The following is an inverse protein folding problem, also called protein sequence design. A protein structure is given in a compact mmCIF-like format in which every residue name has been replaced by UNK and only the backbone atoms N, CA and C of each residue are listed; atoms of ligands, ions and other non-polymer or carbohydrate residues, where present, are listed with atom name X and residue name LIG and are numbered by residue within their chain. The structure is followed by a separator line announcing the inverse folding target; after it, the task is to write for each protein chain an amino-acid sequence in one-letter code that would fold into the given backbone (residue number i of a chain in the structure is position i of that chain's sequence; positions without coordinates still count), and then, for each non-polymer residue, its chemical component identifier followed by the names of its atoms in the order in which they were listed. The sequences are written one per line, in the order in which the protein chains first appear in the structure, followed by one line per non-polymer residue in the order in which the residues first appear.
data_IF_885651296402
#
_entry.id   IF_885651296402
#
_cell.length_a   1.000
_cell.length_b   1.000
_cell.length_c   1.000
_cell.angle_alpha   90.00
_cell.angle_beta   90.00
_cell.angle_gamma   90.00
#
_symmetry.space_group_name_H-M   'P 1'
#
loop_
_entity.id
_entity.type
_entity.pdbx_description
1 polymer ?
#
# COMPACT_ATOMS: atom_id res chain seq x y z
N UNK A 1 -22.02 2.59 -13.69
CA UNK A 1 -20.60 2.67 -13.38
C UNK A 1 -20.36 2.36 -14.65
N UNK A 2 -19.53 3.51 -15.40
CA UNK A 2 -18.48 3.47 -16.35
C UNK A 2 -17.42 2.40 -15.69
N UNK A 3 -17.05 1.86 -16.77
CA UNK A 3 -15.67 1.19 -16.20
C UNK A 3 -14.99 1.40 -18.00
N UNK A 4 -13.15 1.55 -17.65
CA UNK A 4 -12.33 1.75 -18.30
C UNK A 4 -11.85 0.28 -18.84
N UNK A 5 -12.01 -0.08 -20.03
CA UNK A 5 -11.52 -0.78 -20.24
C UNK A 5 -9.81 -0.68 -21.06
N UNK A 6 -8.76 -2.15 -21.41
CA UNK A 6 -7.37 -2.33 -21.46
C UNK A 6 -7.25 -1.12 -21.89
N UNK A 7 -7.91 -0.78 -23.43
CA UNK A 7 -7.58 0.19 -24.27
C UNK A 7 -8.02 2.05 -24.23
N UNK A 8 -8.26 2.25 -22.63
CA UNK A 8 -8.70 3.46 -22.63
C UNK A 8 -9.85 3.73 -22.97
N UNK A 9 -10.89 2.91 -23.64
CA UNK A 9 -12.32 3.08 -24.10
C UNK A 9 -13.14 3.22 -22.33
N UNK A 10 -14.08 3.66 -22.35
CA UNK A 10 -15.27 2.97 -21.37
C UNK A 10 -15.60 2.37 -21.48
N UNK A 11 -16.04 1.23 -20.93
CA UNK A 11 -17.24 0.05 -21.24
C UNK A 11 -18.25 0.51 -20.44
N UNK A 12 -18.99 1.00 -21.37
CA UNK A 12 -20.61 1.23 -20.65
C UNK A 12 -21.37 0.31 -20.02
N UNK A 13 -20.83 -1.17 -20.49
CA UNK A 13 -21.49 -2.13 -19.78
C UNK A 13 -20.72 -2.69 -18.58
N UNK A 14 -19.83 -2.56 -18.53
CA UNK A 14 -18.95 -3.12 -17.43
C UNK A 14 -18.72 -4.83 -17.24
N UNK A 15 -19.23 -5.14 -18.38
CA UNK A 15 -19.05 -6.71 -18.42
C UNK A 15 -17.97 -6.99 -18.72
N UNK A 16 -16.91 -6.84 -19.38
CA UNK A 16 -15.65 -7.19 -19.28
C UNK A 16 -14.73 -6.82 -18.40
N UNK A 17 -14.24 -7.90 -18.02
CA UNK A 17 -13.46 -8.11 -16.70
C UNK A 17 -12.12 -7.22 -17.19
N UNK A 18 -11.89 -6.72 -18.18
CA UNK A 18 -10.53 -6.01 -19.03
C UNK A 18 -9.73 -5.19 -17.77
N UNK A 19 -10.65 -4.64 -17.05
CA UNK A 19 -9.88 -3.56 -16.12
C UNK A 19 -8.80 -4.24 -14.95
N UNK A 20 -9.15 -5.48 -15.09
CA UNK A 20 -8.09 -6.47 -14.69
C UNK A 20 -6.55 -7.00 -15.01
N UNK A 21 -5.51 -5.59 -14.82
CA UNK A 21 -3.91 -5.83 -14.82
C UNK A 21 -3.45 -7.23 -14.66
N UNK A 22 -2.85 -8.06 -15.02
CA UNK A 22 -1.74 -8.95 -14.25
C UNK A 22 -0.90 -8.19 -13.21
N UNK A 23 -0.20 -7.67 -14.44
CA UNK A 23 1.47 -7.10 -14.65
C UNK A 23 0.92 -5.89 -13.64
N UNK A 24 0.29 -5.05 -13.52
CA UNK A 24 -0.24 -3.88 -12.55
C UNK A 24 -0.15 -4.42 -10.82
N UNK A 25 -1.06 -5.90 -10.93
CA UNK A 25 -1.26 -6.46 -9.97
C UNK A 25 -0.02 -6.53 -9.00
N UNK A 26 0.53 -7.42 -10.02
CA UNK A 26 2.04 -7.48 -9.48
C UNK A 26 2.93 -6.48 -9.16
N UNK A 27 2.99 -5.66 -9.92
CA UNK A 27 3.96 -4.53 -9.39
C UNK A 27 3.49 -3.58 -8.10
N UNK A 28 2.14 -3.95 -7.67
CA UNK A 28 1.56 -3.38 -6.55
C UNK A 28 2.02 -4.48 -5.44
N UNK A 29 1.81 -5.54 -5.57
CA UNK A 29 1.97 -6.41 -4.77
C UNK A 29 3.29 -6.86 -3.86
N UNK A 30 4.15 -6.47 -5.38
CA UNK A 30 6.13 -6.27 -4.93
C UNK A 30 6.32 -5.21 -4.43
N UNK A 31 5.71 -4.17 -4.83
CA UNK A 31 5.94 -2.51 -3.64
C UNK A 31 5.50 -2.96 -2.39
N UNK A 32 4.52 -3.41 -1.86
CA UNK A 32 4.54 -3.84 -0.83
C UNK A 32 5.40 -4.55 -0.26
N UNK A 33 6.08 -5.71 -0.58
CA UNK A 33 7.37 -5.68 0.11
C UNK A 33 8.13 -4.81 0.57
N UNK A 34 8.59 -3.92 -0.32
CA UNK A 34 9.38 -2.76 -0.21
C UNK A 34 9.11 -1.83 1.11
N UNK A 35 7.36 -1.09 1.05
CA UNK A 35 7.31 -0.81 1.90
C UNK A 35 7.28 -1.64 3.21
N UNK A 36 7.30 -2.82 3.69
CA UNK A 36 6.98 -3.53 4.75
C UNK A 36 8.89 -3.48 4.68
N UNK A 37 9.35 -3.36 4.27
CA UNK A 37 11.11 -3.50 4.41
C UNK A 37 11.29 -2.43 5.02
N UNK A 38 11.11 -1.30 4.32
CA UNK A 38 11.09 0.22 4.93
C UNK A 38 10.71 0.01 6.23
N UNK A 39 9.62 -0.57 6.72
CA UNK A 39 8.97 0.04 8.03
C UNK A 39 9.64 -0.93 8.94
N UNK A 40 10.49 -1.99 8.24
CA UNK A 40 11.23 -3.22 9.68
C UNK A 40 12.74 -2.00 10.07
N UNK A 41 13.39 -1.09 8.94
CA UNK A 41 14.33 -0.31 9.76
C UNK A 41 14.46 0.68 10.12
N UNK A 42 12.94 0.98 10.22
CA UNK A 42 11.92 2.02 11.45
C UNK A 42 12.35 1.66 12.97
N UNK A 43 11.21 0.42 12.58
CA UNK A 43 11.19 -0.42 13.59
C UNK A 43 12.13 -1.10 14.32
N UNK A 44 13.10 -1.63 13.67
CA UNK A 44 14.45 -1.79 14.42
C UNK A 44 15.13 -1.01 14.66
N UNK A 45 15.45 0.58 14.14
CA UNK A 45 15.78 1.36 14.74
C UNK A 45 14.93 1.99 16.18
N UNK A 46 13.69 2.02 16.39
CA UNK A 46 12.81 2.32 17.27
C UNK A 46 13.26 1.25 18.20
N UNK A 47 13.18 -0.27 18.22
CA UNK A 47 13.94 -0.93 19.60
C UNK A 47 15.17 -0.87 20.02
N UNK A 48 15.96 -0.68 19.22
CA UNK A 48 17.42 -0.05 19.55
C UNK A 48 17.40 0.91 20.56
N UNK A 49 16.18 1.74 20.34
CA UNK A 49 16.35 2.80 21.77
C UNK A 49 15.49 2.15 23.01
N UNK A 50 15.26 1.01 22.74
CA UNK A 50 14.50 0.25 24.26
C UNK A 50 15.52 -0.40 25.12
N UNK A 51 15.30 -0.12 26.60
CA UNK A 51 15.88 -1.37 27.17
C UNK A 51 15.51 -2.84 27.37
N UNK A 52 16.29 -3.49 27.56
CA UNK A 52 15.69 -4.93 27.35
C UNK A 52 15.27 -5.53 26.15
N UNK A 53 15.03 -5.17 25.52
CA UNK A 53 15.15 -5.80 24.12
C UNK A 53 15.88 -7.00 23.47
N UNK A 54 15.64 -8.12 23.06
CA UNK A 54 16.17 -8.87 22.40
C UNK A 54 17.49 -8.08 21.39
N UNK A 55 18.58 -8.60 21.58
CA UNK A 55 19.41 -7.99 20.52
C UNK A 55 19.58 -9.00 19.55
N UNK A 56 19.24 -10.27 19.76
CA UNK A 56 19.63 -11.10 18.37
C UNK A 56 18.40 -10.82 18.00
N UNK A 57 17.29 -10.43 18.47
CA UNK A 57 16.16 -10.38 17.28
C UNK A 57 16.23 -8.84 16.29
N UNK A 58 17.12 -8.02 17.30
CA UNK A 58 17.51 -7.05 16.43
C UNK A 58 18.74 -6.87 15.00
N UNK A 59 19.42 -7.42 15.65
CA UNK A 59 20.43 -7.78 15.01
C UNK A 59 19.79 -8.36 13.46
N UNK A 60 19.27 -9.60 13.12
CA UNK A 60 18.18 -10.91 12.94
C UNK A 60 17.45 -9.34 11.86
N UNK A 61 16.72 -8.63 12.19
CA UNK A 61 15.99 -7.65 11.72
C UNK A 61 16.54 -7.20 10.42
N UNK A 62 18.26 -6.46 10.38
CA UNK A 62 19.02 -5.71 9.62
C UNK A 62 18.67 -6.57 7.97
N UNK A 63 19.61 -7.89 8.25
CA UNK A 63 20.27 -8.53 6.84
C UNK A 63 18.34 -8.67 5.98
N UNK A 64 17.43 -9.27 7.17
CA UNK A 64 15.74 -9.41 6.32
C UNK A 64 15.47 -8.47 5.96
N UNK A 65 15.98 -7.22 6.98
CA UNK A 65 15.04 -5.57 5.94
C UNK A 65 15.85 -5.10 4.50
N UNK A 66 17.52 -5.71 4.53
CA UNK A 66 17.95 -5.28 3.68
C UNK A 66 17.54 -6.18 2.37
N UNK A 67 17.42 -7.61 2.35
CA UNK A 67 16.85 -8.51 1.27
C UNK A 67 15.62 -8.15 0.86
N UNK A 68 14.61 -8.08 2.00
CA UNK A 68 13.18 -7.90 1.72
C UNK A 68 13.47 -6.09 0.44
N UNK A 69 13.72 -5.34 0.98
CA UNK A 69 13.94 -3.72 0.24
C UNK A 69 14.16 -4.45 -0.87
N UNK A 70 15.56 -4.80 -1.17
CA UNK A 70 16.41 -5.34 -2.49
C UNK A 70 15.25 -5.77 -3.64
N UNK A 71 15.06 -7.08 -2.94
CA UNK A 71 14.24 -7.93 -3.51
C UNK A 71 12.80 -7.33 -4.02
N UNK A 72 12.37 -6.80 -3.17
CA UNK A 72 10.70 -5.79 -3.13
C UNK A 72 10.71 -4.46 -4.40
N UNK A 73 11.95 -3.88 -4.26
CA UNK A 73 12.31 -2.50 -5.02
C UNK A 73 12.79 -3.03 -6.41
N UNK A 74 13.33 -4.50 -6.44
CA UNK A 74 14.14 -4.59 -7.64
C UNK A 74 13.05 -5.13 -8.70
N UNK A 75 12.22 -6.22 -7.84
CA UNK A 75 10.71 -6.73 -8.44
C UNK A 75 10.13 -5.81 -8.96
N UNK A 76 9.60 -5.03 -8.16
CA UNK A 76 8.54 -3.89 -8.65
C UNK A 76 9.27 -2.97 -9.73
N UNK A 77 10.19 -2.55 -9.43
CA UNK A 77 11.01 -2.19 -11.00
C UNK A 77 10.66 -2.93 -12.44
N UNK A 78 11.07 -4.36 -12.26
CA UNK A 78 10.92 -5.09 -13.30
C UNK A 78 9.17 -5.29 -13.48
N UNK A 79 8.78 -5.38 -12.45
CA UNK A 79 7.36 -6.06 -12.29
C UNK A 79 6.13 -4.53 -13.38
N UNK A 80 6.80 -3.50 -12.84
CA UNK A 80 6.84 -2.04 -13.24
C UNK A 80 7.12 -1.93 -14.56
N UNK A 81 7.63 -2.54 -15.41
CA UNK A 81 8.41 -2.14 -16.53
C UNK A 81 7.54 -3.19 -17.20
N UNK A 82 7.57 -4.40 -16.90
CA UNK A 82 6.58 -5.18 -18.04
C UNK A 82 5.18 -4.69 -18.06
N UNK A 83 4.76 -4.35 -16.70
CA UNK A 83 3.18 -3.02 -16.94
C UNK A 83 3.41 -2.04 -17.83
N UNK A 84 4.34 -1.04 -18.07
CA UNK A 84 4.52 -0.40 -18.75
C UNK A 84 4.52 -1.32 -20.41
N UNK A 85 5.17 -1.90 -20.61
CA UNK A 85 5.11 -3.08 -21.69
C UNK A 85 4.11 -3.14 -22.03
N UNK A 86 2.95 -3.72 -21.31
CA UNK A 86 1.05 -3.82 -21.81
C UNK A 86 0.37 -2.57 -21.61
N UNK A 87 0.50 -1.35 -21.25
CA UNK A 87 0.04 -0.50 -21.58
C UNK A 87 -0.72 0.02 -23.34
N UNK A 88 -2.04 -0.13 -23.41
CA UNK A 88 -2.22 0.65 -24.92
C UNK A 88 -1.86 1.58 -24.97
N UNK A 89 -1.47 1.76 -26.13
CA UNK A 89 -1.26 2.55 -27.24
C UNK A 89 -1.45 3.79 -26.75
N UNK A 90 -2.83 4.50 -26.33
CA UNK A 90 -3.27 6.18 -25.86
C UNK A 90 -2.73 6.22 -24.54
N UNK A 91 -1.86 5.33 -23.86
CA UNK A 91 -1.09 5.25 -22.53
C UNK A 91 0.69 5.33 -22.47
N UNK A 92 0.85 4.98 -23.97
CA UNK A 92 2.26 4.77 -24.27
C UNK A 92 3.05 5.95 -24.02
N UNK A 93 2.77 6.97 -24.10
CA UNK A 93 3.31 8.54 -23.70
C UNK A 93 3.93 8.30 -22.54
N UNK A 94 3.73 7.72 -21.36
CA UNK A 94 3.86 7.48 -19.93
C UNK A 94 5.54 6.62 -20.11
N UNK A 95 5.72 5.93 -20.57
CA UNK A 95 6.72 4.97 -20.88
C UNK A 95 8.10 5.99 -21.06
N UNK A 96 8.05 7.24 -21.39
CA UNK A 96 8.71 8.15 -21.47
C UNK A 96 8.93 9.29 -20.58
N UNK A 97 7.63 9.52 -20.13
CA UNK A 97 7.44 10.57 -19.18
C UNK A 97 8.84 10.86 -18.10
N UNK A 98 8.64 12.21 -17.53
CA UNK A 98 9.28 12.17 -16.83
C UNK A 98 8.53 11.51 -15.28
N UNK A 99 7.55 11.54 -14.91
CA UNK A 99 6.84 10.95 -13.75
C UNK A 99 7.13 9.61 -13.50
N UNK A 100 7.29 8.74 -15.09
CA UNK A 100 7.42 7.30 -14.48
C UNK A 100 9.35 7.22 -14.37
N UNK A 101 10.09 7.96 -15.05
CA UNK A 101 11.31 7.93 -14.85
C UNK A 101 11.67 8.39 -13.23
N UNK A 102 11.36 9.07 -12.99
CA UNK A 102 11.19 10.08 -11.48
C UNK A 102 10.91 8.75 -10.21
N UNK A 103 9.83 7.97 -10.59
CA UNK A 103 9.29 6.97 -9.74
C UNK A 103 10.05 5.69 -9.84
N UNK A 104 10.49 5.16 -11.08
CA UNK A 104 12.23 4.29 -11.19
C UNK A 104 12.81 5.03 -10.53
N UNK A 105 13.46 5.94 -10.27
CA UNK A 105 14.92 6.38 -10.19
C UNK A 105 14.23 6.23 -7.99
N UNK A 106 13.69 6.71 -7.95
CA UNK A 106 13.28 6.67 -6.48
C UNK A 106 12.96 5.65 -5.77
N UNK A 107 12.16 4.72 -6.82
CA UNK A 107 11.99 2.93 -6.34
C UNK A 107 13.59 2.35 -6.43
N UNK A 108 14.56 2.58 -7.19
CA UNK A 108 15.77 1.41 -7.16
C UNK A 108 16.34 2.72 -6.23
N UNK A 109 16.34 3.82 -6.08
CA UNK A 109 17.60 4.84 -4.65
C UNK A 109 16.95 4.43 -3.13
N UNK A 110 15.85 4.05 -2.92
CA UNK A 110 15.11 3.37 -2.13
C UNK A 110 15.65 1.84 -2.05
N UNK A 111 15.82 1.15 -2.88
CA UNK A 111 15.85 -0.32 -3.00
C UNK A 111 17.89 -0.67 -2.34
N UNK A 112 18.51 0.18 -2.75
CA UNK A 112 20.05 0.34 -3.11
C UNK A 112 20.51 1.34 -1.96
N UNK A 113 20.06 2.22 -1.56
CA UNK A 113 20.39 3.11 -0.52
C UNK A 113 20.60 2.96 1.27
N UNK A 114 19.64 1.71 1.49
CA UNK A 114 20.57 1.53 2.89
C UNK A 114 21.49 0.35 3.07
N UNK A 115 22.06 -0.02 1.87
CA UNK A 115 23.33 -0.47 1.87
C UNK A 115 24.61 0.43 1.57
N UNK A 116 24.26 1.46 1.07
CA UNK A 116 25.55 2.64 1.32
C UNK A 116 25.40 2.97 2.65
N UNK A 117 24.82 3.13 3.64
CA UNK A 117 24.53 3.68 5.01
C UNK A 117 25.68 3.00 5.66
N UNK A 118 25.49 1.33 5.23
CA UNK A 118 26.09 0.74 6.29
C UNK A 118 26.20 0.35 7.79
N UNK A 119 27.04 0.93 8.48
CA UNK A 119 26.73 1.21 9.95
C UNK A 119 26.39 2.32 10.35
N UNK A 120 26.07 3.40 9.74
CA UNK A 120 25.29 4.65 10.01
C UNK A 120 24.24 4.56 10.37
N UNK A 121 23.40 3.39 9.69
CA UNK A 121 21.90 2.40 10.29
C UNK A 121 21.75 2.82 11.46
N UNK A 122 22.48 2.49 12.38
CA UNK A 122 22.39 2.41 14.14
C UNK A 122 22.64 3.70 14.47
N UNK A 123 22.88 4.32 13.95
CA UNK A 123 22.97 6.18 14.07
C UNK A 123 22.06 7.27 14.13
N UNK A 124 21.16 7.28 15.48
CA UNK A 124 20.51 8.63 15.55
C UNK A 124 19.44 8.38 14.45
N UNK A 125 19.45 9.44 13.86
CA UNK A 125 17.97 9.49 12.54
C UNK A 125 18.16 8.78 11.21
N UNK A 126 19.61 8.24 11.17
CA UNK A 126 20.03 7.81 10.04
C UNK A 126 19.31 6.39 10.05
N UNK A 127 19.03 5.53 10.88
CA UNK A 127 18.11 4.40 11.13
C UNK A 127 16.76 4.66 10.23
N UNK A 128 16.19 5.90 10.25
CA UNK A 128 14.74 5.83 10.05
C UNK A 128 14.84 6.36 8.55
N UNK A 129 16.52 7.06 7.95
CA UNK A 129 16.45 7.22 6.48
C UNK A 129 15.95 6.26 5.78
N UNK A 130 16.08 4.86 5.80
CA UNK A 130 15.51 3.83 4.37
C UNK A 130 13.87 4.08 4.83
N UNK A 131 13.04 4.36 5.96
CA UNK A 131 11.95 4.63 5.36
C UNK A 131 11.34 5.84 4.76
N UNK A 132 11.87 7.07 5.08
CA UNK A 132 11.86 8.38 5.15
C UNK A 132 12.16 8.14 3.83
N UNK A 133 13.02 7.54 2.74
CA UNK A 133 13.39 7.30 0.90
C UNK A 133 12.48 6.78 0.87
N UNK A 134 11.69 5.65 1.38
CA UNK A 134 10.74 4.80 0.99
C UNK A 134 9.10 5.03 0.64
N UNK A 135 9.00 6.22 1.57
CA UNK A 135 8.36 7.02 1.72
C UNK A 135 7.95 7.89 0.73
N UNK A 136 9.29 8.55 0.55
CA UNK A 136 9.14 9.43 -0.75
C UNK A 136 9.26 8.41 -2.53
N UNK A 137 9.45 7.77 -2.12
CA UNK A 137 9.72 6.77 -3.30
C UNK A 137 7.69 6.41 -3.24
N UNK A 138 6.98 5.85 -2.53
CA UNK A 138 5.95 5.86 -2.52
C UNK A 138 4.82 6.68 -3.13
N UNK A 139 5.38 8.19 -2.69
CA UNK A 139 4.67 9.38 -3.08
C UNK A 139 4.78 9.74 -4.78
N UNK A 140 6.00 9.56 -5.43
CA UNK A 140 6.61 9.56 -6.25
C UNK A 140 5.87 8.64 -7.35
N UNK A 141 5.49 7.09 -6.61
CA UNK A 141 4.89 6.00 -7.16
C UNK A 141 2.84 6.57 -7.38
N UNK A 142 2.92 7.06 -6.38
CA UNK A 142 1.36 7.59 -6.32
C UNK A 142 0.94 9.03 -7.52
N UNK A 143 1.88 10.08 -7.30
CA UNK A 143 1.91 11.02 -8.12
C UNK A 143 2.32 10.24 -9.67
N UNK A 144 2.89 9.80 -9.95
CA UNK A 144 2.89 8.99 -11.62
C UNK A 144 1.64 8.64 -11.50
N UNK A 145 1.29 7.39 -10.94
CA UNK A 145 -0.19 6.96 -11.36
C UNK A 145 -1.35 7.83 -11.72
N UNK A 146 -1.24 8.63 -11.00
CA UNK A 146 -2.31 9.86 -10.73
C UNK A 146 -1.94 10.50 -12.56
N UNK A 147 -0.89 10.99 -12.89
CA UNK A 147 -0.50 11.81 -13.77
C UNK A 147 -0.93 11.30 -14.88
N UNK A 148 -0.63 10.01 -14.93
CA UNK A 148 -0.83 8.71 -15.72
C UNK A 148 -2.63 8.96 -16.27
N UNK A 149 -3.59 8.65 -15.01
CA UNK A 149 -4.70 8.98 -15.08
C UNK A 149 -5.36 10.15 -15.71
N UNK A 150 -4.74 11.30 -15.12
CA UNK A 150 -5.27 12.67 -15.26
C UNK A 150 -4.89 12.79 -17.05
N UNK A 151 -3.62 12.79 -17.14
CA UNK A 151 -3.31 13.21 -18.95
C UNK A 151 -4.32 12.31 -20.01
N UNK A 152 -4.01 10.75 -19.53
CA UNK A 152 -5.03 10.11 -20.12
C UNK A 152 -6.50 10.39 -20.34
N UNK A 153 -6.56 10.69 -19.24
CA UNK A 153 -8.33 10.89 -19.25
C UNK A 153 -8.71 12.33 -19.99
N UNK A 154 -7.80 13.65 -20.28
CA UNK A 154 -7.80 14.80 -20.45
C UNK A 154 -7.66 14.94 -21.86
N UNK A 155 -6.30 13.83 -22.47
CA UNK A 155 -6.05 13.82 -23.69
C UNK A 155 -7.25 12.71 -24.54
N UNK A 156 -7.59 12.12 -24.07
CA UNK A 156 -8.65 10.79 -24.90
C UNK A 156 -9.83 10.94 -24.65
N UNK A 157 -10.09 11.75 -23.40
CA UNK A 157 -12.16 11.48 -23.28
C UNK A 157 -12.05 12.90 -22.72
N UNK A 158 -11.62 14.21 -23.30
CA UNK A 158 -11.57 15.95 -23.31
C UNK A 158 -11.79 15.75 -21.47
N UNK A 159 -12.04 15.41 -20.29
CA UNK A 159 -12.10 15.00 -19.56
C UNK A 159 -11.33 16.36 -18.36
N UNK A 160 -12.30 17.51 -18.36
CA UNK A 160 -11.39 18.43 -17.51
C UNK A 160 -12.38 18.31 -16.00
N UNK A 161 -11.67 17.72 -15.04
CA UNK A 161 -11.96 17.98 -13.23
C UNK A 161 -12.94 18.99 -12.79
N UNK A 162 -12.63 20.34 -13.26
CA UNK A 162 -13.37 21.46 -13.13
C UNK A 162 -14.83 21.55 -13.47
N UNK A 163 -15.05 21.44 -14.88
CA UNK A 163 -16.67 20.61 -15.02
C UNK A 163 -17.33 19.78 -14.47
N UNK A 164 -16.94 18.30 -13.49
CA UNK A 164 -17.66 17.77 -12.83
C UNK A 164 -17.73 18.31 -11.57
N UNK A 165 -19.18 18.62 -11.47
CA UNK A 165 -19.96 18.48 -9.69
C UNK A 165 -19.28 17.09 -9.37
N UNK A 166 -19.07 16.96 -7.81
CA UNK A 166 -18.52 16.69 -6.84
C UNK A 166 -19.98 15.79 -6.60
N UNK A 167 -20.67 14.49 -7.21
CA UNK A 167 -21.63 14.11 -6.90
C UNK A 167 -21.42 13.15 -5.64
N UNK A 168 -21.51 14.31 -4.35
CA UNK A 168 -21.34 13.32 -3.24
C UNK A 168 -22.49 12.29 -2.96
N UNK A 169 -22.72 11.05 -2.80
CA UNK A 169 -23.92 10.35 -2.75
C UNK A 169 -23.48 10.53 -1.07
N UNK A 170 -24.47 10.86 -0.17
CA UNK A 170 -23.97 10.93 1.36
C UNK A 170 -24.97 9.55 1.72
N UNK A 171 -24.89 8.40 1.14
CA UNK A 171 -25.11 7.19 1.93
C UNK A 171 -23.35 6.78 1.62
N UNK A 172 -23.90 6.35 0.14
CA UNK A 172 -22.12 5.60 0.22
C UNK A 172 -20.67 6.16 0.81
N UNK A 173 -20.56 7.56 1.07
CA UNK A 173 -19.59 8.67 1.76
C UNK A 173 -20.08 8.09 3.24
N UNK A 174 -20.96 8.04 3.98
CA UNK A 174 -20.89 8.19 5.04
C UNK A 174 -20.82 6.39 5.65
N UNK A 175 -21.30 5.53 4.64
CA UNK A 175 -21.00 4.05 4.94
C UNK A 175 -19.34 3.89 5.05
N UNK A 176 -18.97 4.14 4.19
CA UNK A 176 -17.11 4.29 3.61
C UNK A 176 -16.67 4.95 5.10
N UNK A 177 -16.71 6.14 5.52
CA UNK A 177 -16.23 6.87 6.61
C UNK A 177 -16.72 6.10 7.98
N UNK A 178 -17.98 5.32 8.03
CA UNK A 178 -18.27 4.47 9.22
C UNK A 178 -17.67 3.41 9.43
N UNK A 179 -17.33 2.83 8.13
CA UNK A 179 -16.66 1.37 7.60
C UNK A 179 -15.41 1.82 8.60
N UNK A 180 -14.27 3.00 7.82
CA UNK A 180 -13.37 2.87 7.93
C UNK A 180 -12.99 2.99 9.77
N UNK A 181 -13.84 4.48 10.22
CA UNK A 181 -13.79 4.74 11.79
C UNK A 181 -14.08 3.48 12.65
N UNK A 182 -15.10 2.74 12.40
CA UNK A 182 -15.32 1.53 13.11
C UNK A 182 -14.14 0.26 13.12
N UNK A 183 -13.99 -0.08 11.81
CA UNK A 183 -13.45 -1.35 11.43
C UNK A 183 -11.74 -1.13 11.97
N UNK A 184 -11.64 0.17 11.51
CA UNK A 184 -9.80 0.66 11.58
C UNK A 184 -9.72 0.97 12.72
N UNK A 185 -10.99 1.29 13.30
CA UNK A 185 -10.91 2.11 15.44
C UNK A 185 -10.72 0.76 15.80
N UNK A 186 -11.68 -0.31 16.19
CA UNK A 186 -11.64 -0.93 16.49
C UNK A 186 -10.65 -2.42 16.16
N UNK A 187 -10.39 -2.58 14.98
CA UNK A 187 -9.23 -3.99 14.82
C UNK A 187 -8.32 -2.81 14.83
N UNK A 188 -7.60 -2.35 14.43
CA UNK A 188 -6.36 -1.48 14.68
C UNK A 188 -6.18 -1.21 15.90
N UNK A 189 -7.05 -0.83 16.72
CA UNK A 189 -7.12 -0.70 17.83
C UNK A 189 -6.21 -2.40 18.85
N UNK A 190 -7.54 -3.26 18.74
CA UNK A 190 -6.68 -4.02 19.08
C UNK A 190 -5.53 -4.56 18.23
N UNK A 191 -5.25 -4.87 17.44
CA UNK A 191 -4.17 -5.33 16.76
C UNK A 191 -2.65 -4.45 17.41
N UNK A 192 -3.25 -3.24 17.35
CA UNK A 192 -2.00 -2.36 17.90
C UNK A 192 -1.60 -2.56 19.22
N UNK A 193 -2.99 -2.81 20.15
CA UNK A 193 -2.72 -2.51 21.97
C UNK A 193 -2.60 -4.28 21.58
N UNK A 194 -2.18 -5.64 21.46
CA UNK A 194 -1.83 -6.60 21.74
C UNK A 194 -0.66 -6.64 20.53
N UNK A 195 -0.12 -5.88 19.93
CA UNK A 195 1.45 -5.96 19.37
C UNK A 195 2.13 -5.37 20.79
N UNK A 196 1.86 -3.84 20.86
CA UNK A 196 2.48 -3.51 21.91
C UNK A 196 2.52 -4.02 22.96
N UNK A 197 1.45 -4.94 23.93
CA UNK A 197 1.23 -5.34 25.32
C UNK A 197 2.51 -6.42 25.14
N UNK A 198 2.02 -7.41 24.05
CA UNK A 198 3.22 -8.37 23.68
C UNK A 198 4.82 -8.44 23.77
N UNK A 199 4.83 -7.23 22.97
CA UNK A 199 6.38 -6.74 22.71
C UNK A 199 7.12 -6.12 23.81
N UNK A 200 6.21 -5.93 24.98
CA UNK A 200 6.69 -5.57 26.69
C UNK A 200 6.87 -7.03 27.67
N UNK A 201 6.73 -7.48 27.25
CA UNK A 201 6.26 -9.20 27.96
C UNK A 201 7.50 -10.25 27.52
N UNK A 202 7.82 -10.81 28.58
CA UNK A 202 9.03 -11.93 28.05
C UNK A 202 8.04 -12.96 28.61
N UNK A 203 8.06 -13.24 27.41
CA UNK A 203 7.31 -14.85 27.59
C UNK A 203 6.11 -14.53 26.62
N UNK A 204 5.39 -16.24 26.88
CA UNK A 204 3.96 -15.73 26.49
C UNK A 204 3.04 -14.98 26.66
N UNK A 205 2.65 -13.73 26.01
CA UNK A 205 1.30 -12.70 26.37
C UNK A 205 0.41 -13.44 26.63
N UNK A 206 -0.18 -13.21 27.73
CA UNK A 206 -1.71 -13.85 27.74
C UNK A 206 -2.96 -12.44 27.70
N UNK A 207 -3.62 -12.60 26.56
CA UNK A 207 -4.34 -11.09 26.84
C UNK A 207 -5.42 -10.92 28.06
N UNK A 208 -5.75 -10.02 28.31
CA UNK A 208 -6.50 -9.29 29.41
C UNK A 208 -7.88 -10.11 28.63
N UNK A 209 -9.30 -10.51 30.11
CA UNK A 209 -10.79 -10.45 29.72
C UNK A 209 -11.08 -9.63 28.37
N UNK A 210 -10.59 -7.82 28.98
CA UNK A 210 -11.27 -6.69 28.42
C UNK A 210 -10.66 -7.22 27.14
N UNK A 211 -9.46 -7.25 26.51
CA UNK A 211 -9.15 -7.17 25.24
C UNK A 211 -8.81 -8.96 24.21
N UNK A 212 -9.56 -9.75 25.09
CA UNK A 212 -9.87 -10.91 24.41
C UNK A 212 -11.65 -10.69 23.58
N UNK A 213 -12.19 -9.54 24.78
CA UNK A 213 -13.75 -9.06 24.23
C UNK A 213 -13.58 -8.51 23.10
N UNK A 214 -12.40 -7.54 22.79
CA UNK A 214 -12.35 -6.37 22.03
C UNK A 214 -11.69 -7.11 20.99
N UNK A 215 -10.81 -8.43 20.88
CA UNK A 215 -10.69 -9.61 19.48
C UNK A 215 -11.82 -9.34 19.01
N UNK A 216 -12.89 -10.60 20.09
CA UNK A 216 -13.65 -11.21 19.11
C UNK A 216 -14.40 -10.41 18.43
N UNK A 217 -14.98 -9.33 19.21
CA UNK A 217 -15.69 -7.72 18.50
C UNK A 217 -15.41 -7.59 17.12
N UNK A 218 -13.84 -7.51 17.51
CA UNK A 218 -12.76 -7.18 16.01
C UNK A 218 -13.45 -8.20 14.97
N UNK A 219 -13.24 -9.61 15.15
CA UNK A 219 -13.37 -10.38 14.49
C UNK A 219 -14.91 -10.61 14.24
N UNK A 220 -15.81 -10.50 15.00
CA UNK A 220 -17.44 -10.22 14.77
C UNK A 220 -18.05 -9.08 13.58
N UNK A 221 -17.08 -7.85 13.78
CA UNK A 221 -17.48 -6.51 12.87
C UNK A 221 -16.39 -6.99 11.12
N UNK A 222 -15.40 -7.63 11.12
CA UNK A 222 -15.20 -7.55 9.82
C UNK A 222 -16.14 -8.72 9.46
N UNK A 223 -16.43 -10.05 10.14
CA UNK A 223 -16.99 -10.73 9.58
C UNK A 223 -18.20 -10.12 9.07
N UNK A 224 -19.49 -9.66 9.65
CA UNK A 224 -20.08 -8.71 8.90
C UNK A 224 -19.71 -8.00 8.12
N UNK A 225 -18.83 -7.29 8.23
CA UNK A 225 -18.39 -6.50 6.86
C UNK A 225 -18.08 -7.13 5.62
N UNK A 226 -17.48 -8.27 5.79
CA UNK A 226 -17.11 -8.78 5.26
C UNK A 226 -18.38 -9.69 4.09
N UNK A 227 -19.67 -10.24 4.72
CA UNK A 227 -20.69 -11.02 4.54
C UNK A 227 -21.39 -9.57 3.76
N UNK A 228 -21.22 -8.54 4.38
CA UNK A 228 -22.20 -7.27 3.74
C UNK A 228 -21.77 -6.78 2.64
N UNK A 229 -20.24 -6.99 2.44
CA UNK A 229 -19.85 -6.76 1.05
C UNK A 229 -20.09 -7.69 0.26
N UNK A 230 -20.01 -8.92 0.30
CA UNK A 230 -20.30 -9.64 -0.53
C UNK A 230 -22.05 -9.72 -1.40
N UNK A 231 -22.96 -9.57 -0.13
CA UNK A 231 -24.24 -9.14 -0.36
C UNK A 231 -24.47 -8.12 -1.05
N UNK A 232 -23.73 -6.97 -1.34
CA UNK A 232 -24.14 -5.76 -1.56
C UNK A 232 -23.56 -5.83 -3.27
N UNK A 233 -22.46 -6.83 -3.25
CA UNK A 233 -22.23 -7.19 -4.61
C UNK A 233 -22.64 -7.90 -5.61
N UNK A 234 -23.28 -9.12 -4.88
CA UNK A 234 -24.30 -9.92 -5.53
C UNK A 234 -25.46 -9.34 -5.65
N UNK A 235 -26.01 -8.41 -4.28
CA UNK A 235 -27.07 -7.57 -5.00
C UNK A 235 -26.93 -6.79 -6.77
N UNK A 236 -26.10 -5.69 -6.78
CA UNK A 236 -25.78 -4.84 -7.72
C UNK A 236 -25.15 -5.83 -8.99
N UNK A 237 -24.64 -7.07 -8.92
CA UNK A 237 -24.57 -7.67 -10.00
C UNK A 237 -25.80 -8.37 -10.44
N UNK A 238 -26.73 -8.90 -9.88
CA UNK A 238 -27.89 -9.37 -10.29
C UNK A 238 -28.85 -8.44 -11.00
N UNK A 239 -28.71 -7.27 -10.95
CA UNK A 239 -29.62 -6.43 -11.42
C UNK A 239 -28.84 -5.56 -13.15
#
# INVERSE_FOLDING_TARGET
MSWYAPNGEIDPGGQTLHAYSITRFAFFILLSVAVVAAWLFAYRRYLMGRTGEDAGYIAWLLPLAHKLMLAGGVLAVASGALWLATLPEKMAWFATSGWMWASAIALLAAAFFPRLLGGRLDQGLWGYAPFGIGAVALIMVAAAREALRFITLMGTHGYVALDYKINLDWYSTSLFFITFAVLGGVVLGYLLTVAWKAGQTKGVYTPSPALTRLGNLSIGLLVIWIVQYFAIGFYVWAR
#
